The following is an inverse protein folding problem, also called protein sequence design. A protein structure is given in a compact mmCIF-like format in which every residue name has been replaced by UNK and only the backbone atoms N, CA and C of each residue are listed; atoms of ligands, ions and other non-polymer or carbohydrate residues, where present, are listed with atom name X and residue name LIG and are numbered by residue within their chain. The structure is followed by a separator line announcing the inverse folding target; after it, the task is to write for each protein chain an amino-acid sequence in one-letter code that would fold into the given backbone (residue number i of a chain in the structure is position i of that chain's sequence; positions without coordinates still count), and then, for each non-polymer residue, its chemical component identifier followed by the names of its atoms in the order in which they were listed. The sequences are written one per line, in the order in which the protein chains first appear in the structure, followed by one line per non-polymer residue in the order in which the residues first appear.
data_IF_322217631995
#
_entry.id   IF_322217631995
#
_cell.length_a   1.000
_cell.length_b   1.000
_cell.length_c   1.000
_cell.angle_alpha   90.00
_cell.angle_beta   90.00
_cell.angle_gamma   90.00
#
_symmetry.space_group_name_H-M   'P 1'
#
loop_
_entity.id
_entity.type
_entity.pdbx_description
1 polymer ?
#
# COMPACT_ATOMS: atom_id res chain seq x y z
N UNK A 1 3.20 15.91 4.37
CA UNK A 1 3.44 14.83 3.67
C UNK A 1 2.84 14.43 2.59
N UNK A 2 3.52 14.16 1.62
CA UNK A 2 3.21 14.03 0.27
C UNK A 2 2.76 12.39 -0.03
N UNK A 3 1.63 12.27 -0.73
CA UNK A 3 1.19 11.25 -1.20
C UNK A 3 1.92 10.53 -2.69
N UNK A 4 2.29 9.64 -3.19
CA UNK A 4 2.12 9.20 -4.20
C UNK A 4 1.68 7.98 -4.29
N UNK A 5 1.49 7.70 -5.39
CA UNK A 5 0.89 6.00 -5.99
C UNK A 5 1.81 5.85 -7.24
N UNK A 6 1.80 4.52 -7.26
CA UNK A 6 2.26 3.79 -8.49
C UNK A 6 1.19 3.11 -9.61
N UNK A 7 0.98 3.18 -10.65
CA UNK A 7 0.10 2.83 -11.31
C UNK A 7 -0.46 1.37 -11.06
N UNK A 8 0.42 0.76 -10.79
CA UNK A 8 -0.30 -0.68 -9.88
C UNK A 8 -0.74 -0.35 -8.75
N UNK A 9 -0.60 0.40 -7.52
CA UNK A 9 -1.87 0.40 -6.43
C UNK A 9 -2.97 1.05 -7.40
N UNK A 10 -2.84 2.07 -8.18
CA UNK A 10 -3.92 2.59 -8.58
C UNK A 10 -4.85 1.32 -9.22
N UNK A 11 -4.66 0.80 -10.63
CA UNK A 11 -4.89 -0.31 -11.16
C UNK A 11 -5.81 -0.92 -10.45
N UNK A 12 -4.92 -1.63 -9.10
CA UNK A 12 -5.67 -2.49 -8.04
C UNK A 12 -7.03 -1.82 -7.59
N UNK A 13 -6.64 -0.97 -6.67
CA UNK A 13 -7.55 -0.10 -5.89
C UNK A 13 -8.68 0.33 -6.79
N UNK A 14 -8.36 0.82 -8.10
CA UNK A 14 -9.63 0.98 -9.07
C UNK A 14 -10.58 0.23 -9.23
N UNK A 15 -9.79 -1.26 -9.59
CA UNK A 15 -10.01 -2.69 -9.55
C UNK A 15 -10.73 -3.36 -9.03
N UNK A 16 -10.77 -3.34 -7.84
CA UNK A 16 -11.63 -3.85 -7.37
C UNK A 16 -12.89 -4.39 -7.29
N UNK A 17 -13.27 -4.93 -7.35
CA UNK A 17 -15.01 -5.26 -7.61
C UNK A 17 -15.87 -5.24 -6.38
N UNK A 18 -15.54 -5.76 -5.24
CA UNK A 18 -16.00 -5.75 -3.94
C UNK A 18 -15.79 -4.34 -3.47
N UNK A 19 -17.51 -3.71 -3.56
CA UNK A 19 -17.13 -2.40 -2.87
C UNK A 19 -17.24 -1.94 -1.48
N UNK A 20 -17.24 -3.35 -0.92
CA UNK A 20 -17.40 -2.96 0.90
C UNK A 20 -15.60 -3.19 0.94
N UNK A 21 -15.01 -3.99 0.81
CA UNK A 21 -13.70 -4.32 0.91
C UNK A 21 -13.03 -2.98 0.86
N UNK A 22 -12.91 -2.37 -0.93
CA UNK A 22 -12.65 -0.93 -1.34
C UNK A 22 -12.60 0.29 -0.28
N UNK A 23 -13.84 0.33 0.12
CA UNK A 23 -14.31 1.08 1.02
C UNK A 23 -13.36 1.06 2.24
N UNK A 24 -13.17 -0.09 2.74
CA UNK A 24 -12.58 -0.58 4.08
C UNK A 24 -11.11 -0.28 3.28
N UNK A 25 -10.69 -0.54 2.58
CA UNK A 25 -9.30 -0.28 2.68
C UNK A 25 -9.05 0.86 1.85
N UNK A 26 -9.56 2.00 1.06
CA UNK A 26 -9.48 3.40 1.12
C UNK A 26 -9.76 4.40 2.84
N UNK A 27 -10.51 3.67 3.46
CA UNK A 27 -10.65 4.35 4.81
C UNK A 27 -9.27 4.31 5.82
N UNK A 28 -8.57 2.74 5.59
CA UNK A 28 -7.41 2.28 6.48
C UNK A 28 -6.09 3.35 5.51
N UNK A 29 -6.53 3.48 4.46
CA UNK A 29 -4.89 4.50 3.45
C UNK A 29 -5.68 5.52 4.16
N UNK A 30 -6.40 5.86 4.16
CA UNK A 30 -6.88 7.69 4.51
C UNK A 30 -6.14 7.82 6.08
N UNK A 31 -6.65 7.00 7.27
CA UNK A 31 -6.11 7.31 8.32
C UNK A 31 -4.11 6.51 8.40
N UNK A 32 -4.02 6.46 7.67
CA UNK A 32 -2.50 5.80 7.07
C UNK A 32 -1.69 7.19 7.01
N UNK A 33 -2.24 7.86 5.75
CA UNK A 33 -1.76 9.28 5.52
C UNK A 33 -1.77 10.16 6.90
N UNK A 34 -2.34 10.04 7.84
CA UNK A 34 -2.79 11.12 8.84
C UNK A 34 -2.00 10.49 10.32
N UNK A 35 -1.07 9.57 9.88
CA UNK A 35 -0.07 9.06 10.80
C UNK A 35 -0.20 7.71 11.84
N UNK A 36 -1.92 7.14 11.37
CA UNK A 36 -2.77 5.84 11.85
C UNK A 36 -2.47 4.96 10.98
N UNK A 37 -1.02 3.97 11.01
CA UNK A 37 -1.35 2.56 10.15
C UNK A 37 -2.03 1.41 11.07
N UNK A 38 -2.67 1.52 12.12
CA UNK A 38 -3.22 0.85 12.49
C UNK A 38 -2.85 -0.88 12.55
N UNK A 39 -3.05 -1.60 12.37
CA UNK A 39 -2.78 -3.12 11.81
C UNK A 39 -2.14 -2.69 10.68
N UNK A 40 -0.55 -3.27 11.31
CA UNK A 40 0.28 -3.23 10.28
C UNK A 40 1.57 -4.16 10.37
N UNK A 41 2.86 -4.32 9.35
CA UNK A 41 4.23 -5.14 10.10
C UNK A 41 4.59 -4.69 8.73
N UNK A 42 6.37 -4.11 9.53
CA UNK A 42 7.07 -3.72 8.86
C UNK A 42 8.02 -4.92 7.73
N UNK A 43 8.59 -4.36 7.09
CA UNK A 43 8.79 -5.58 5.92
C UNK A 43 10.09 -4.75 5.79
N UNK A 44 11.38 -5.97 4.65
CA UNK A 44 12.24 -5.56 4.56
C UNK A 44 12.28 -3.91 3.83
N UNK A 45 13.29 -3.19 3.37
CA UNK A 45 13.80 -1.92 2.94
C UNK A 45 12.61 -1.08 3.10
N UNK A 46 12.71 -0.53 4.44
CA UNK A 46 11.66 0.28 4.30
C UNK A 46 10.25 0.37 3.90
N UNK A 47 9.83 -0.92 3.55
CA UNK A 47 8.79 -0.80 3.26
C UNK A 47 7.77 -1.64 4.36
N UNK A 48 6.13 -1.19 4.02
CA UNK A 48 5.79 -2.03 5.34
C UNK A 48 4.24 -2.30 4.90
N UNK A 49 3.86 -3.44 5.23
CA UNK A 49 2.26 -3.72 4.66
C UNK A 49 0.89 -3.43 5.81
N UNK A 50 0.28 -3.09 4.78
CA UNK A 50 -0.90 -2.68 6.15
C UNK A 50 -1.91 -3.97 5.71
N UNK A 51 -2.49 -4.16 6.80
CA UNK A 51 -3.45 -5.29 6.95
C UNK A 51 -4.92 -5.18 6.92
N UNK A 52 -5.82 -5.18 6.30
CA UNK A 52 -7.19 -4.80 5.90
C UNK A 52 -8.18 -6.24 6.20
N UNK A 53 -8.47 -6.92 7.19
CA UNK A 53 -8.90 -7.75 7.90
C UNK A 53 -10.95 -7.97 7.30
N UNK A 54 -11.11 -7.65 6.36
CA UNK A 54 -11.84 -7.77 5.69
C UNK A 54 -11.98 -8.88 4.47
N UNK A 55 -13.16 -9.67 4.34
CA UNK A 55 -13.45 -10.23 2.73
C UNK A 55 -12.08 -11.28 2.66
N UNK A 56 -11.58 -11.42 1.81
CA UNK A 56 -10.35 -12.39 1.21
C UNK A 56 -9.00 -11.35 2.23
N UNK A 57 -8.85 -10.37 2.83
CA UNK A 57 -8.08 -10.25 3.71
C UNK A 57 -7.45 -9.44 2.80
N UNK A 58 -7.87 -7.94 2.66
CA UNK A 58 -6.58 -7.25 1.49
C UNK A 58 -5.37 -6.72 2.38
N UNK A 59 -4.36 -6.73 1.38
CA UNK A 59 -3.25 -5.85 2.16
C UNK A 59 -2.63 -4.59 1.16
N UNK A 60 -2.37 -3.73 1.87
CA UNK A 60 -1.79 -2.39 0.80
C UNK A 60 0.15 -2.61 1.20
N UNK A 61 0.45 -2.50 -0.19
CA UNK A 61 2.39 -2.08 0.53
C UNK A 61 2.68 -0.56 0.72
N UNK A 62 3.67 -0.47 1.36
CA UNK A 62 4.08 1.22 1.60
C UNK A 62 5.24 1.34 1.43
N UNK A 63 5.82 2.33 1.17
CA UNK A 63 6.77 3.01 2.09
C UNK A 63 6.82 4.24 2.89
N UNK A 64 7.36 4.77 3.40
CA UNK A 64 7.58 6.04 4.16
C UNK A 64 9.28 6.86 3.74
N UNK A 65 9.80 7.87 2.72
CA UNK A 65 10.63 8.31 2.65
C UNK A 65 10.83 9.21 3.65
N UNK A 66 11.73 9.75 4.61
CA UNK A 66 11.62 10.19 5.53
C UNK A 66 10.55 10.40 5.96
N UNK A 67 10.49 11.89 6.40
CA UNK A 67 9.04 12.40 6.81
C UNK A 67 8.40 12.97 5.72
N UNK A 68 8.67 13.02 4.48
CA UNK A 68 8.72 13.58 2.94
C UNK A 68 7.39 12.86 2.27
N UNK A 69 7.73 11.92 2.58
CA UNK A 69 6.86 10.92 1.33
C UNK A 69 6.51 9.62 2.05
N UNK A 70 5.20 9.45 1.57
CA UNK A 70 4.19 8.20 1.53
C UNK A 70 3.89 7.82 0.15
N UNK A 71 4.31 6.55 -0.12
CA UNK A 71 4.86 5.70 -1.46
C UNK A 71 3.81 4.88 -1.46
N UNK A 72 2.02 4.66 -2.04
CA UNK A 72 1.46 3.45 -2.27
C UNK A 72 1.78 2.95 -3.19
N UNK A 73 2.11 1.76 -2.83
CA UNK A 73 3.10 0.37 -3.83
C UNK A 73 1.91 -0.14 -4.81
N UNK A 74 1.87 -1.19 -4.05
CA UNK A 74 0.81 -2.21 -4.45
C UNK A 74 -0.43 -2.78 -3.81
N UNK A 75 -1.41 -3.21 -4.10
CA UNK A 75 -2.07 -4.29 -3.55
C UNK A 75 -2.25 -5.13 -3.56
N UNK A 76 -3.07 -6.29 -2.47
CA UNK A 76 -3.59 -7.94 -3.22
C UNK A 76 -3.99 -7.93 -2.02
N UNK A 77 -4.70 -9.26 -1.41
CA UNK A 77 -4.99 -10.22 -0.71
C UNK A 77 -4.39 -10.92 -0.02
N UNK A 78 -4.57 -12.14 1.07
CA UNK A 78 -3.85 -13.05 1.63
C UNK A 78 -3.12 -14.03 0.54
N UNK A 79 -4.24 -13.84 -0.13
CA UNK A 79 -4.20 -15.50 -1.33
C UNK A 79 -2.50 -15.43 -2.17
N UNK A 80 -2.45 -14.13 -2.49
CA UNK A 80 -1.35 -13.69 -3.31
C UNK A 80 -0.26 -12.88 -2.54
N UNK A 81 0.12 -13.01 -1.20
CA UNK A 81 0.80 -12.25 -0.19
C UNK A 81 1.87 -12.57 -1.01
N UNK A 82 2.70 -13.37 -0.83
CA UNK A 82 4.51 -13.87 -1.16
C UNK A 82 4.81 -12.70 -2.71
N UNK A 83 3.90 -13.16 -3.36
CA UNK A 83 3.97 -12.66 -5.01
C UNK A 83 3.72 -11.03 -5.08
N UNK A 84 3.12 -10.13 -3.76
CA UNK A 84 2.46 -9.38 -3.98
C UNK A 84 3.77 -8.55 -3.53
N UNK A 85 3.99 -9.11 -2.39
CA UNK A 85 5.80 -8.16 -1.72
C UNK A 85 6.91 -8.51 -2.50
N UNK A 86 6.90 -9.40 -3.38
CA UNK A 86 8.04 -9.52 -4.15
C UNK A 86 7.92 -8.28 -5.16
N UNK A 87 6.91 -8.35 -5.82
CA UNK A 87 6.67 -7.24 -7.02
C UNK A 87 6.58 -5.46 -6.09
N UNK A 88 6.28 -5.59 -5.18
CA UNK A 88 5.95 -4.50 -4.65
C UNK A 88 7.53 -3.83 -3.91
N UNK A 89 8.33 -5.19 -3.48
CA UNK A 89 9.74 -4.48 -3.16
C UNK A 89 10.47 -4.29 -4.32
N UNK A 90 9.94 -4.81 -6.04
CA UNK A 90 10.78 -4.50 -7.08
C UNK A 90 10.32 -3.11 -7.47
N UNK A 91 8.90 -2.68 -7.28
CA UNK A 91 8.65 -1.32 -7.86
C UNK A 91 9.22 -0.33 -6.56
N UNK A 92 9.78 -0.55 -5.05
CA UNK A 92 9.89 0.18 -4.27
C UNK A 92 11.54 0.73 -4.45
N UNK A 93 12.19 -0.45 -4.86
CA UNK A 93 14.06 -0.27 -5.51
C UNK A 93 13.64 0.62 -6.70
N UNK A 94 12.37 0.29 -7.62
CA UNK A 94 12.64 1.36 -8.75
C UNK A 94 12.08 2.51 -8.80
N UNK A 95 11.39 3.15 -7.67
CA UNK A 95 10.64 4.27 -7.60
C UNK A 95 11.97 5.41 -7.47
N UNK A 96 11.70 6.62 -8.23
CA UNK A 96 12.59 7.71 -8.27
C UNK A 96 11.82 8.80 -8.10
N UNK A 97 11.82 9.23 -6.59
CA UNK A 97 11.13 10.42 -6.02
C UNK A 97 11.79 11.54 -7.22
N UNK A 98 10.87 12.27 -7.68
CA UNK A 98 10.70 13.37 -8.89
C UNK A 98 10.98 14.56 -7.84
N UNK A 99 12.29 15.33 -8.00
CA UNK A 99 12.33 16.32 -7.53
C UNK A 99 11.61 18.02 -8.16
N UNK A 100 11.00 18.24 -7.08
CA UNK A 100 10.61 19.47 -7.47
C UNK A 100 11.17 20.78 -7.94
#
# INVERSE_FOLDING_TARGET
MRVEKTDEYRDWIDGLKDQAGRSRVLMRVDRLIHGNPGSHRNLTEGMSELKVDVGPGYRVYYSERGNKLLLLIAGGDKSTQAKDIARALELNRNFVEKSS
#
